data_IF_830341961786
#
_entry.id   IF_830341961786
#
_cell.length_a   1.000
_cell.length_b   1.000
_cell.length_c   1.000
_cell.angle_alpha   90.00
_cell.angle_beta   90.00
_cell.angle_gamma   90.00
#
_symmetry.space_group_name_H-M   'P 1'
#
loop_
_entity.id
_entity.type
_entity.pdbx_description
1 polymer ?
#
# COMPACT_ATOMS: atom_id res chain seq x y z
N UNK A 1 7.30 -22.53 -11.33
CA UNK A 1 5.89 -21.76 -10.60
C UNK A 1 5.95 -20.42 -11.28
N UNK A 2 4.74 -20.01 -12.30
CA UNK A 2 4.75 -18.54 -12.79
C UNK A 2 4.16 -18.11 -11.30
N UNK A 3 4.89 -16.66 -11.11
CA UNK A 3 4.54 -16.01 -10.57
C UNK A 3 3.31 -15.31 -10.72
N UNK A 4 2.10 -14.93 -9.98
CA UNK A 4 1.53 -14.67 -10.35
C UNK A 4 1.33 -13.27 -10.68
N UNK A 5 1.28 -12.86 -11.92
CA UNK A 5 0.90 -11.27 -12.61
C UNK A 5 0.21 -10.84 -12.13
N UNK A 6 -1.30 -11.38 -12.02
CA UNK A 6 -2.70 -10.54 -11.33
C UNK A 6 -2.55 -9.91 -10.23
N UNK A 7 -2.06 -10.95 -9.33
CA UNK A 7 -1.66 -9.92 -7.78
C UNK A 7 -0.43 -9.76 -7.10
N UNK A 8 -0.06 -8.90 -8.04
CA UNK A 8 1.29 -8.13 -7.41
C UNK A 8 1.26 -7.96 -5.60
N UNK A 9 1.99 -8.11 -5.02
CA UNK A 9 2.74 -7.17 -3.60
C UNK A 9 3.54 -5.89 -3.69
N UNK A 10 2.43 -5.01 -3.11
CA UNK A 10 2.67 -3.76 -3.68
C UNK A 10 3.39 -3.46 -2.02
N UNK A 11 3.84 -1.94 -1.90
CA UNK A 11 3.93 -1.80 -0.84
C UNK A 11 3.53 -0.32 -0.60
N UNK A 12 2.43 -0.51 0.64
CA UNK A 12 2.08 1.26 0.46
C UNK A 12 2.70 2.19 1.31
N UNK A 13 3.18 3.71 1.18
CA UNK A 13 3.88 4.19 1.87
C UNK A 13 3.10 5.10 3.21
N UNK A 14 3.37 5.48 4.28
CA UNK A 14 2.64 6.48 4.92
C UNK A 14 2.84 8.22 4.10
N UNK A 15 1.40 8.75 4.19
CA UNK A 15 1.20 10.25 3.98
C UNK A 15 2.06 10.94 5.02
N UNK A 16 2.63 10.65 5.97
CA UNK A 16 2.90 11.45 7.16
C UNK A 16 4.10 11.85 7.15
N UNK A 17 5.08 10.55 6.21
CA UNK A 17 6.47 11.24 6.07
C UNK A 17 7.44 10.43 7.05
N UNK A 18 6.90 9.42 8.16
CA UNK A 18 7.21 8.80 9.04
C UNK A 18 8.29 7.41 8.82
N UNK A 19 7.87 7.48 7.44
CA UNK A 19 8.87 6.02 6.60
C UNK A 19 8.01 4.75 7.19
N UNK A 20 7.01 4.81 7.77
CA UNK A 20 5.91 3.99 8.13
C UNK A 20 5.52 2.89 6.92
N UNK A 21 5.73 1.78 6.44
CA UNK A 21 5.40 1.06 5.72
C UNK A 21 4.40 -0.15 5.35
N UNK A 22 3.45 -0.38 4.60
CA UNK A 22 2.62 -1.64 4.74
C UNK A 22 3.03 -2.60 3.22
N UNK A 23 2.73 -3.51 3.84
CA UNK A 23 3.06 -4.26 2.15
C UNK A 23 1.52 -5.60 2.03
N UNK A 24 0.96 -5.07 0.99
CA UNK A 24 -0.34 -5.86 0.59
C UNK A 24 -0.50 -6.76 -0.77
N UNK A 25 -0.99 -7.24 -1.06
CA UNK A 25 -1.38 -7.67 -2.80
C UNK A 25 -2.59 -7.08 -3.21
N UNK A 26 -2.52 -6.76 -3.88
CA UNK A 26 -3.78 -5.72 -5.05
C UNK A 26 -3.69 -6.89 -6.09
N UNK A 27 -4.99 -6.60 -6.61
CA UNK A 27 -5.10 -7.00 -7.81
C UNK A 27 -5.43 -6.46 -8.79
N UNK A 28 -4.35 -5.62 -9.91
CA UNK A 28 -4.03 -5.07 -11.16
C UNK A 28 -5.38 -4.85 -12.05
N UNK A 29 -5.88 -5.73 -12.21
CA UNK A 29 -7.59 -6.33 -12.89
C UNK A 29 -8.12 -5.38 -12.44
N UNK A 30 -8.21 -4.92 -11.00
CA UNK A 30 -9.92 -4.80 -11.03
C UNK A 30 -9.69 -3.08 -10.37
N UNK A 31 -7.74 -2.95 -9.63
CA UNK A 31 -7.65 -1.90 -9.23
C UNK A 31 -6.26 -1.42 -9.70
N UNK A 32 -6.49 -0.88 -11.31
CA UNK A 32 -5.34 -0.68 -12.62
C UNK A 32 -4.50 0.38 -11.69
N UNK A 33 -4.84 1.33 -11.05
CA UNK A 33 -4.62 2.38 -9.93
C UNK A 33 -3.40 2.76 -9.15
N UNK A 34 -3.33 3.54 -8.52
CA UNK A 34 -2.06 3.56 -7.16
C UNK A 34 -3.17 3.28 -5.98
N UNK A 35 -3.05 1.99 -5.12
CA UNK A 35 -3.54 2.14 -3.79
C UNK A 35 -3.39 2.93 -2.84
N UNK A 36 -4.94 3.58 -2.64
CA UNK A 36 -4.82 4.75 -1.64
C UNK A 36 -5.84 4.19 -0.41
N UNK A 37 -5.05 4.08 0.82
CA UNK A 37 -5.67 3.44 1.90
C UNK A 37 -5.68 4.03 3.02
N UNK A 38 -6.92 4.42 3.79
CA UNK A 38 -6.85 4.59 5.01
C UNK A 38 -6.20 3.55 6.14
N UNK A 39 -4.82 4.31 6.77
CA UNK A 39 -4.36 3.29 7.74
C UNK A 39 -3.81 3.95 9.12
N UNK A 40 -3.87 2.88 9.95
CA UNK A 40 -2.96 3.30 11.49
C UNK A 40 -1.28 3.59 10.76
N UNK A 41 -1.16 5.12 11.63
CA UNK A 41 0.57 4.87 11.78
C UNK A 41 0.88 5.06 13.14
N UNK A 42 1.65 3.95 14.00
CA UNK A 42 1.97 3.99 14.27
C UNK A 42 3.14 4.92 14.93
N UNK A 43 3.89 5.74 14.04
CA UNK A 43 4.54 6.59 14.97
C UNK A 43 3.84 8.05 14.51
N UNK A 44 2.85 7.86 13.55
CA UNK A 44 2.09 9.73 13.95
C UNK A 44 0.92 9.25 15.25
N UNK A 45 0.87 8.69 15.20
CA UNK A 45 -0.27 7.86 16.30
C UNK A 45 -2.06 7.93 16.06
N UNK A 46 -1.81 8.09 14.66
CA UNK A 46 -3.19 8.34 14.23
C UNK A 46 -3.76 7.61 12.76
N UNK A 47 -4.96 7.32 11.84
CA UNK A 47 -5.08 7.19 10.96
C UNK A 47 -4.91 8.11 9.91
N UNK A 48 -3.84 8.00 9.42
CA UNK A 48 -3.42 8.31 7.65
C UNK A 48 -4.03 7.70 6.48
N UNK A 49 -3.12 8.34 5.59
CA UNK A 49 -3.11 8.01 4.23
C UNK A 49 -2.47 7.55 3.81
N UNK A 50 -2.36 6.24 3.51
CA UNK A 50 -1.36 4.91 2.60
C UNK A 50 -1.08 4.86 1.55
N UNK A 51 -0.37 5.68 0.82
CA UNK A 51 -0.35 5.46 -0.67
C UNK A 51 0.84 4.00 -1.30
N UNK A 52 0.18 3.90 -2.23
CA UNK A 52 1.34 2.81 -3.10
C UNK A 52 2.34 3.31 -3.72
N UNK A 53 3.25 3.13 -3.01
CA UNK A 53 4.85 3.26 -3.58
C UNK A 53 5.57 1.88 -4.32
N UNK A 54 5.66 2.40 -5.52
CA UNK A 54 6.13 1.51 -6.75
C UNK A 54 7.97 1.97 -7.37
#
# INVERSE_FOLDING_TARGET
MARSTARPVVTLRSSAGTGTTYVTRKNRLNDPDRLVLRKFDAAAGEHVLFREER
#
